data_IF_825687244068
#
_entry.id   IF_825687244068
#
_cell.length_a   1.000
_cell.length_b   1.000
_cell.length_c   1.000
_cell.angle_alpha   90.00
_cell.angle_beta   90.00
_cell.angle_gamma   90.00
#
_symmetry.space_group_name_H-M   'P 1'
#
loop_
_entity.id
_entity.type
_entity.pdbx_description
1 polymer ?
#
# COMPACT_ATOMS: atom_id res chain seq x y z
N UNK A 1 31.81 -9.54 5.08
CA UNK A 1 31.04 -9.49 5.97
C UNK A 1 29.92 -8.41 6.16
N UNK A 2 31.03 -7.10 6.00
CA UNK A 2 30.69 -5.73 6.31
C UNK A 2 29.26 -5.53 5.20
N UNK A 3 29.53 -5.58 4.05
CA UNK A 3 28.86 -5.11 2.95
C UNK A 3 27.37 -5.87 3.27
N UNK A 4 27.23 -7.22 3.71
CA UNK A 4 26.07 -7.57 3.93
C UNK A 4 25.16 -7.16 5.33
N UNK A 5 26.23 -7.10 6.40
CA UNK A 5 25.58 -5.52 7.82
C UNK A 5 24.82 -4.87 7.43
N UNK A 6 25.35 -4.06 6.42
CA UNK A 6 24.93 -2.87 6.16
C UNK A 6 23.45 -2.51 5.18
N UNK A 7 23.71 -3.81 4.56
CA UNK A 7 22.80 -4.11 3.52
C UNK A 7 21.16 -4.63 4.29
N UNK A 8 21.45 -5.47 5.35
CA UNK A 8 20.24 -6.13 6.32
C UNK A 8 20.22 -4.50 6.99
N UNK A 9 20.83 -3.75 7.37
CA UNK A 9 20.48 -2.62 8.34
C UNK A 9 19.79 -1.68 7.67
N UNK A 10 19.42 -1.74 6.32
CA UNK A 10 18.81 -0.76 5.34
C UNK A 10 17.52 -1.87 4.97
N UNK A 11 17.25 -2.56 4.95
CA UNK A 11 16.70 -3.86 4.50
C UNK A 11 15.22 -3.76 5.60
N UNK A 12 15.83 -4.07 6.44
CA UNK A 12 15.02 -4.39 8.13
C UNK A 12 14.26 -2.99 8.06
N UNK A 13 14.78 -2.09 8.54
CA UNK A 13 14.23 -0.55 8.76
C UNK A 13 13.18 -0.22 7.16
N UNK A 14 13.55 -0.71 6.25
CA UNK A 14 13.10 -0.47 4.77
C UNK A 14 11.51 -0.90 4.60
N UNK A 15 11.75 -2.62 4.96
CA UNK A 15 10.37 -3.80 5.38
C UNK A 15 9.57 -3.21 6.38
N UNK A 16 10.02 -2.43 7.74
CA UNK A 16 9.07 -1.93 8.54
C UNK A 16 8.62 -0.96 8.24
N UNK A 17 9.26 0.09 7.88
CA UNK A 17 8.31 1.45 6.87
C UNK A 17 7.54 0.87 5.94
N UNK A 18 7.46 -0.01 5.26
CA UNK A 18 6.69 -0.44 4.05
C UNK A 18 5.68 -1.05 4.46
N UNK A 19 5.55 -1.74 5.34
CA UNK A 19 4.48 -3.12 6.34
C UNK A 19 3.87 -2.00 6.99
N UNK A 20 4.50 -1.22 7.98
CA UNK A 20 3.92 -0.24 8.91
C UNK A 20 2.83 0.71 7.69
N UNK A 21 3.07 1.51 6.79
CA UNK A 21 2.79 2.09 5.79
C UNK A 21 1.44 1.35 5.56
N UNK A 22 1.75 0.32 4.74
CA UNK A 22 0.74 -0.55 4.62
C UNK A 22 -0.51 -0.78 5.30
N UNK A 23 -0.04 -0.88 7.03
CA UNK A 23 -0.79 -1.46 7.99
C UNK A 23 -1.94 -0.31 8.37
N UNK A 24 -0.85 0.99 8.02
CA UNK A 24 -1.55 2.29 8.33
C UNK A 24 -3.05 2.90 7.09
N UNK A 25 -1.95 2.27 6.32
CA UNK A 25 -3.36 2.51 4.87
C UNK A 25 -4.38 1.82 4.78
N UNK A 26 -4.34 0.78 5.56
CA UNK A 26 -5.72 -0.07 5.63
C UNK A 26 -6.69 0.68 6.56
N UNK A 27 -6.19 0.90 7.58
CA UNK A 27 -7.06 2.01 8.84
C UNK A 27 -7.31 3.13 8.39
N UNK A 28 -6.74 3.90 7.24
CA UNK A 28 -7.72 4.82 6.73
C UNK A 28 -8.78 4.59 5.67
N UNK A 29 -8.79 2.89 5.65
CA UNK A 29 -10.22 2.74 4.78
C UNK A 29 -11.32 3.02 5.02
N UNK A 30 -11.40 3.10 6.91
CA UNK A 30 -12.34 3.92 7.26
C UNK A 30 -12.93 5.40 7.13
N UNK A 31 -12.02 5.56 6.50
CA UNK A 31 -12.42 7.31 5.67
C UNK A 31 -12.89 7.02 4.67
N UNK A 32 -12.86 6.33 3.51
CA UNK A 32 -13.99 6.51 2.75
C UNK A 32 -15.36 6.02 3.21
N UNK A 33 -15.86 6.15 4.15
CA UNK A 33 -17.19 6.15 5.02
C UNK A 33 -17.39 8.09 4.99
N UNK A 34 -16.44 8.53 5.49
CA UNK A 34 -16.79 9.78 5.52
C UNK A 34 -17.30 10.17 3.90
N UNK A 35 -16.79 10.07 2.51
CA UNK A 35 -16.92 10.05 1.66
C UNK A 35 -18.96 10.29 1.21
N UNK A 36 -19.36 9.45 2.23
CA UNK A 36 -20.72 9.00 1.79
C UNK A 36 -21.50 9.71 3.35
N UNK A 37 -21.08 10.33 4.18
CA UNK A 37 -21.72 11.37 5.21
C UNK A 37 -22.74 11.85 4.40
N UNK A 38 -22.65 13.01 3.13
CA UNK A 38 -23.28 14.01 3.09
C UNK A 38 -24.30 13.54 2.44
N UNK A 39 -24.52 12.26 1.97
CA UNK A 39 -25.74 11.41 1.63
C UNK A 39 -27.02 11.13 2.00
N UNK A 40 -28.02 11.53 1.42
CA UNK A 40 -29.23 10.92 2.43
C UNK A 40 -29.52 9.09 1.74
N UNK A 41 -29.12 9.36 0.86
CA UNK A 41 -29.05 7.58 0.23
C UNK A 41 -27.79 6.72 1.02
N UNK A 42 -28.19 5.25 0.96
CA UNK A 42 -27.30 4.09 1.31
C UNK A 42 -26.26 4.69 -0.03
N UNK A 43 -24.44 4.70 0.34
CA UNK A 43 -23.67 5.09 -0.67
C UNK A 43 -22.42 3.30 -0.81
N UNK A 44 -23.43 3.40 -1.72
CA UNK A 44 -22.78 1.90 -2.00
C UNK A 44 -20.60 1.98 -2.34
N UNK A 45 -20.30 1.36 -1.46
CA UNK A 45 -18.60 1.76 -1.58
C UNK A 45 -18.08 0.35 -1.95
N UNK A 46 -18.55 -0.70 -2.48
CA UNK A 46 -18.15 -1.77 -2.60
C UNK A 46 -16.99 -1.54 -4.13
N UNK A 47 -17.33 -0.99 -4.77
CA UNK A 47 -16.77 -0.58 -5.73
C UNK A 47 -15.20 -0.26 -5.32
N UNK A 48 -15.22 1.47 -4.25
CA UNK A 48 -14.47 1.68 -3.73
C UNK A 48 -13.26 0.81 -2.82
N UNK A 49 -14.20 0.12 -2.26
CA UNK A 49 -13.08 -1.61 -1.23
C UNK A 49 -12.44 -2.34 -2.41
N UNK A 50 -13.09 -2.44 -2.95
CA UNK A 50 -12.63 -3.33 -4.40
C UNK A 50 -11.58 -3.11 -4.78
N UNK A 51 -11.20 -1.59 -5.24
CA UNK A 51 -10.09 -1.16 -5.98
C UNK A 51 -8.82 -0.94 -5.10
N UNK A 52 -9.34 -0.70 -3.81
CA UNK A 52 -8.46 -0.54 -2.51
C UNK A 52 -7.62 -2.12 -2.43
N UNK A 53 -8.50 -3.11 -2.20
CA UNK A 53 -8.17 -4.41 -2.19
C UNK A 53 -6.81 -4.91 -3.04
N UNK A 54 -7.67 -4.87 -4.22
CA UNK A 54 -6.95 -5.21 -5.19
C UNK A 54 -5.48 -4.57 -5.30
N UNK A 55 -5.72 -3.45 -5.58
CA UNK A 55 -4.26 -2.27 -5.49
C UNK A 55 -3.39 -2.69 -4.47
N UNK A 56 -4.16 -3.22 -2.86
CA UNK A 56 -2.95 -3.35 -2.00
C UNK A 56 -2.57 -4.83 -1.97
N UNK A 57 -2.90 -5.92 -2.78
CA UNK A 57 -2.74 -7.14 -3.29
C UNK A 57 -1.60 -7.04 -4.09
N UNK A 58 -1.45 -6.20 -5.24
CA UNK A 58 -1.16 -6.16 -6.40
C UNK A 58 0.36 -4.83 -5.69
N UNK A 59 0.24 -3.99 -4.72
CA UNK A 59 1.58 -3.18 -4.23
C UNK A 59 2.37 -4.45 -3.77
N UNK A 60 1.82 -5.28 -2.59
CA UNK A 60 2.36 -6.08 -2.08
C UNK A 60 3.26 -7.17 -2.91
N UNK A 61 2.66 -7.84 -3.65
CA UNK A 61 3.51 -8.91 -4.80
C UNK A 61 4.57 -7.86 -5.32
N UNK A 62 4.29 -6.68 -5.60
CA UNK A 62 5.53 -6.10 -6.58
C UNK A 62 6.28 -5.51 -5.37
N UNK A 63 5.94 -5.63 -3.97
CA UNK A 63 7.20 -5.11 -3.01
C UNK A 63 7.98 -6.97 -3.00
N UNK A 64 7.06 -7.86 -2.75
CA UNK A 64 7.57 -9.00 -2.76
C UNK A 64 8.87 -9.83 -4.32
N UNK A 65 8.18 -9.12 -5.60
CA UNK A 65 8.63 -9.24 -6.42
C UNK A 65 10.18 -8.70 -6.50
N UNK A 66 10.13 -7.12 -6.10
CA UNK A 66 11.98 -6.84 -5.96
C UNK A 66 12.81 -7.03 -5.27
N UNK A 67 11.96 -8.07 -3.68
CA UNK A 67 12.45 -8.56 -2.52
C UNK A 67 13.24 -9.78 -3.16
N UNK A 68 12.06 -10.96 -3.80
CA UNK A 68 13.04 -12.12 -4.50
C UNK A 68 13.69 -12.02 -5.46
N UNK A 69 13.51 -11.00 -6.34
CA UNK A 69 14.51 -10.28 -7.40
C UNK A 69 15.89 -10.09 -6.53
N UNK A 70 15.79 -9.53 -5.67
CA UNK A 70 17.19 -9.21 -5.18
C UNK A 70 17.83 -10.28 -4.31
N UNK A 71 17.10 -11.55 -3.91
CA UNK A 71 17.03 -12.53 -3.51
C UNK A 71 17.72 -13.73 -3.91
N UNK A 72 17.11 -14.20 -5.35
CA UNK A 72 17.67 -14.52 -6.82
C UNK A 72 19.07 -14.06 -7.43
N UNK A 73 18.76 -12.75 -7.11
CA UNK A 73 20.22 -12.53 -8.09
C UNK A 73 21.43 -12.16 -7.04
N UNK A 74 21.43 -12.78 -5.79
CA UNK A 74 22.30 -12.32 -4.94
C UNK A 74 22.54 -10.58 -4.78
N UNK A 75 21.93 -10.17 -5.17
CA UNK A 75 21.88 -8.21 -4.96
C UNK A 75 21.38 -7.76 -4.08
N UNK A 76 22.36 -6.88 -3.32
CA UNK A 76 21.93 -5.87 -2.50
C UNK A 76 20.49 -5.40 -2.15
N UNK A 77 19.26 -5.82 -0.91
CA UNK A 77 18.18 -5.63 -0.99
C UNK A 77 18.23 -3.85 -0.77
N UNK A 78 19.13 -3.34 0.36
CA UNK A 78 19.18 -1.67 0.80
C UNK A 78 17.75 -1.57 1.03
N UNK A 79 17.25 -0.35 0.25
CA UNK A 79 15.99 0.42 0.15
C UNK A 79 14.88 0.01 -0.53
N UNK A 80 14.75 -0.86 -1.36
CA UNK A 80 14.26 -1.90 -2.05
C UNK A 80 12.38 -1.81 -1.71
N UNK A 81 12.02 -1.94 -0.25
CA UNK A 81 11.37 -2.07 0.24
C UNK A 81 10.56 -0.78 0.03
N UNK A 82 10.91 0.24 0.26
CA UNK A 82 10.35 1.23 0.43
C UNK A 82 9.72 1.92 -0.99
N UNK A 83 9.56 1.30 -1.81
CA UNK A 83 9.05 1.09 -3.18
C UNK A 83 7.57 0.87 -2.86
N UNK A 84 7.32 0.64 -1.80
CA UNK A 84 5.84 -0.29 -1.15
C UNK A 84 5.15 1.26 -0.82
N UNK A 85 5.52 1.71 -0.21
CA UNK A 85 5.27 3.47 0.71
C UNK A 85 4.44 4.16 -0.39
N UNK A 86 5.24 4.23 -1.59
CA UNK A 86 4.32 5.31 -2.50
C UNK A 86 3.41 4.55 -3.56
N UNK A 87 3.29 2.72 -3.65
CA UNK A 87 2.28 2.00 -4.03
C UNK A 87 0.89 2.33 -3.42
N UNK A 88 1.55 2.12 -1.92
CA UNK A 88 0.19 1.61 -0.94
C UNK A 88 -0.64 2.86 -1.00
N UNK A 89 0.23 4.31 -0.47
CA UNK A 89 -0.12 5.47 -0.97
C UNK A 89 -1.32 6.23 -2.13
N UNK A 90 -0.50 5.32 -3.10
CA UNK A 90 -0.90 5.68 -4.51
C UNK A 90 -2.77 4.78 -4.68
N UNK A 91 -2.47 3.89 -3.93
CA UNK A 91 -4.15 2.39 -4.27
C UNK A 91 -5.12 3.35 -3.20
N UNK A 92 -4.65 3.66 -1.96
CA UNK A 92 -5.85 4.10 -1.17
C UNK A 92 -6.14 5.60 -1.62
N UNK A 93 -5.33 6.29 -2.07
CA UNK A 93 -6.19 7.38 -2.59
C UNK A 93 -7.10 6.80 -3.81
N UNK A 94 -6.49 5.97 -4.83
CA UNK A 94 -7.47 5.37 -5.82
C UNK A 94 -8.90 5.37 -5.49
N UNK A 95 -8.84 4.34 -5.04
CA UNK A 95 -9.91 3.61 -3.97
C UNK A 95 -10.79 4.73 -3.62
N UNK A 96 -9.96 5.84 -2.70
CA UNK A 96 -11.10 6.98 -1.98
C UNK A 96 -11.70 7.90 -2.99
N UNK A 97 -10.63 8.11 -4.20
CA UNK A 97 -11.01 8.75 -5.34
C UNK A 97 -12.81 8.11 -5.83
N UNK A 98 -12.35 6.79 -6.03
CA UNK A 98 -13.60 6.31 -6.34
C UNK A 98 -15.01 6.23 -5.11
N UNK A 99 -14.66 6.24 -3.98
CA UNK A 99 -15.46 6.30 -3.08
C UNK A 99 -16.69 8.05 -3.16
N UNK A 100 -16.04 8.73 -3.71
CA UNK A 100 -16.25 10.31 -3.63
C UNK A 100 -16.71 10.18 -4.83
N UNK A 101 -16.23 9.73 -5.67
CA UNK A 101 -16.58 9.70 -7.20
C UNK A 101 -18.26 8.88 -7.22
N UNK A 102 -18.12 8.12 -6.68
CA UNK A 102 -19.22 7.65 -6.82
C UNK A 102 -20.50 7.78 -5.30
N UNK A 103 -20.06 8.97 -4.80
CA UNK A 103 -20.52 9.27 -4.30
C UNK A 103 -22.36 9.77 -4.29
N UNK A 104 -23.87 9.30 -4.08
CA UNK A 104 -24.73 10.09 -4.51
C UNK A 104 -24.71 11.58 -3.71
N UNK A 105 -24.70 12.37 -4.75
CA UNK A 105 -24.75 14.37 -4.74
C UNK A 105 -25.94 15.00 -4.01
#
# INVERSE_FOLDING_TARGET
MRWRLLDLARAVPATLIASGFAWVAVHLLDWYELAGRTSTRTHDLTAAYSVAAVGFALATAAVAATVLGAVKGRRPIGWAPLVGVPLFAGVWVCGFLVAILTAPG
#
